data_IF_205064075048
#
_entry.id   IF_205064075048
#
_cell.length_a   1.000
_cell.length_b   1.000
_cell.length_c   1.000
_cell.angle_alpha   90.00
_cell.angle_beta   90.00
_cell.angle_gamma   90.00
#
_symmetry.space_group_name_H-M   'P 1'
#
loop_
_entity.id
_entity.type
_entity.pdbx_description
1 polymer ?
#
# COMPACT_ATOMS: atom_id res chain seq x y z
N UNK A 1 -7.84 6.75 -2.97
CA UNK A 1 -8.45 7.88 -3.90
C UNK A 1 -8.07 6.60 -5.28
N UNK A 2 -9.73 6.66 -5.83
CA UNK A 2 -10.39 5.60 -6.97
C UNK A 2 -9.50 6.18 -8.03
N UNK A 3 -9.00 5.30 -8.93
CA UNK A 3 -8.68 6.04 -9.67
C UNK A 3 -10.28 5.47 -11.16
N UNK A 4 -9.71 6.56 -11.59
CA UNK A 4 -11.07 6.46 -12.90
C UNK A 4 -10.39 5.60 -14.13
N UNK A 5 -11.42 4.62 -14.54
CA UNK A 5 -10.92 3.87 -15.46
C UNK A 5 -10.52 4.89 -16.42
N UNK A 6 -9.53 4.28 -17.64
CA UNK A 6 -9.01 5.05 -18.29
C UNK A 6 -10.15 4.99 -19.68
N UNK A 7 -10.80 4.17 -20.17
CA UNK A 7 -11.36 3.20 -21.00
C UNK A 7 -12.80 3.62 -20.81
N UNK A 8 -13.59 3.79 -19.90
CA UNK A 8 -14.73 4.40 -19.63
C UNK A 8 -15.17 5.70 -19.31
N UNK A 9 -16.21 6.70 -19.60
CA UNK A 9 -16.45 7.88 -19.47
C UNK A 9 -17.16 8.55 -17.67
N UNK A 10 -16.50 9.05 -17.19
CA UNK A 10 -16.71 9.79 -15.79
C UNK A 10 -18.55 9.17 -15.71
N UNK A 11 -19.37 9.87 -16.39
CA UNK A 11 -20.29 10.12 -16.49
C UNK A 11 -21.41 8.44 -17.01
N UNK A 12 -20.69 8.11 -18.08
CA UNK A 12 -21.65 6.52 -17.79
C UNK A 12 -21.47 5.83 -16.66
N UNK A 13 -20.51 6.22 -16.13
CA UNK A 13 -20.01 5.15 -14.44
C UNK A 13 -20.54 5.73 -13.43
N UNK A 14 -21.75 6.93 -13.46
CA UNK A 14 -22.43 7.13 -12.50
C UNK A 14 -23.46 7.24 -12.69
N UNK A 15 -23.75 6.80 -13.96
CA UNK A 15 -25.40 6.70 -14.72
C UNK A 15 -25.85 5.16 -14.71
N UNK A 16 -24.74 4.00 -14.09
CA UNK A 16 -24.95 2.82 -14.23
C UNK A 16 -25.78 2.36 -12.97
N UNK A 17 -26.72 2.44 -13.06
CA UNK A 17 -27.70 1.48 -11.84
C UNK A 17 -27.12 -0.30 -11.53
N UNK A 18 -27.03 -0.18 -10.26
CA UNK A 18 -26.01 -1.47 -10.40
C UNK A 18 -26.96 -2.74 -9.51
N UNK A 19 -27.69 -3.59 -10.56
CA UNK A 19 -28.80 -4.09 -9.63
C UNK A 19 -28.01 -5.03 -8.29
N UNK A 20 -29.02 -5.12 -7.17
CA UNK A 20 -28.38 -6.34 -6.24
C UNK A 20 -28.28 -7.47 -6.68
N UNK A 21 -27.12 -8.06 -5.67
CA UNK A 21 -26.74 -9.70 -6.54
C UNK A 21 -28.04 -10.10 -6.40
N UNK A 22 -28.69 -11.06 -7.09
CA UNK A 22 -30.07 -12.25 -6.69
C UNK A 22 -29.36 -13.04 -5.74
N UNK A 23 -30.66 -13.99 -5.25
CA UNK A 23 -30.20 -15.32 -4.47
C UNK A 23 -29.40 -16.61 -4.92
N UNK A 24 -30.25 -16.25 -6.11
CA UNK A 24 -29.61 -17.21 -6.93
C UNK A 24 -28.38 -17.20 -8.01
N UNK A 25 -27.75 -16.11 -8.08
CA UNK A 25 -26.58 -15.86 -8.37
C UNK A 25 -25.53 -15.89 -7.24
N UNK A 26 -26.11 -15.95 -6.12
CA UNK A 26 -24.99 -15.77 -4.38
C UNK A 26 -24.99 -17.10 -4.53
N UNK A 27 -25.91 -18.06 -4.51
CA UNK A 27 -25.64 -19.66 -4.24
C UNK A 27 -24.65 -20.65 -5.41
N UNK A 28 -25.10 -19.74 -7.15
CA UNK A 28 -24.03 -20.44 -7.96
C UNK A 28 -22.46 -19.92 -7.57
N UNK A 29 -22.03 -19.02 -7.07
CA UNK A 29 -20.78 -18.03 -6.62
C UNK A 29 -19.93 -19.41 -5.79
N UNK A 30 -18.66 -19.58 -6.92
CA UNK A 30 -17.11 -20.69 -6.22
C UNK A 30 -16.61 -20.28 -6.04
N UNK A 31 -15.47 -20.61 -5.42
CA UNK A 31 -14.32 -20.33 -4.97
C UNK A 31 -13.59 -19.95 -6.02
N UNK A 32 -12.82 -18.92 -6.89
CA UNK A 32 -11.92 -18.63 -8.15
C UNK A 32 -11.36 -20.09 -8.51
N UNK A 33 -10.34 -20.21 -6.74
CA UNK A 33 -9.63 -21.89 -7.29
C UNK A 33 -10.27 -22.97 -7.70
N UNK A 34 -11.47 -23.21 -7.44
CA UNK A 34 -12.56 -24.38 -8.03
C UNK A 34 -12.99 -24.04 -9.67
N UNK A 35 -13.09 -22.93 -10.20
CA UNK A 35 -13.92 -22.34 -11.22
C UNK A 35 -12.61 -22.27 -12.26
N UNK A 36 -11.61 -21.52 -11.99
CA UNK A 36 -10.58 -21.31 -13.08
C UNK A 36 -8.87 -21.88 -12.23
N UNK A 37 -8.57 -23.27 -11.91
CA UNK A 37 -7.45 -23.64 -11.74
C UNK A 37 -6.54 -22.80 -12.43
N UNK A 38 -6.75 -22.30 -13.40
CA UNK A 38 -5.13 -21.23 -14.10
C UNK A 38 -4.92 -20.54 -13.63
N UNK A 39 -5.40 -20.03 -12.95
CA UNK A 39 -5.10 -18.19 -12.36
C UNK A 39 -4.51 -18.62 -10.97
N UNK A 40 -3.36 -18.20 -11.24
CA UNK A 40 -2.25 -18.19 -9.52
C UNK A 40 -3.03 -17.44 -8.37
N UNK A 41 -2.26 -18.15 -7.62
CA UNK A 41 -2.95 -17.39 -6.18
C UNK A 41 -2.15 -16.16 -5.95
N UNK A 42 -2.94 -15.21 -5.91
CA UNK A 42 -2.53 -13.75 -5.58
C UNK A 42 -1.48 -13.07 -4.53
N UNK A 43 -0.61 -14.18 -4.22
CA UNK A 43 -0.10 -14.09 -3.21
C UNK A 43 0.70 -12.73 -3.16
N UNK A 44 0.76 -11.90 -2.27
CA UNK A 44 1.66 -10.70 -2.20
C UNK A 44 3.40 -11.66 -2.15
N UNK A 45 3.93 -10.77 -2.77
CA UNK A 45 5.22 -11.38 -2.85
C UNK A 45 6.18 -11.06 -1.63
N UNK A 46 7.27 -12.36 -1.49
CA UNK A 46 7.97 -12.18 -0.67
C UNK A 46 8.79 -10.77 0.00
N UNK A 47 8.27 -10.39 1.66
CA UNK A 47 9.08 -8.61 1.53
C UNK A 47 10.20 -8.70 0.99
N UNK A 48 10.78 -7.82 0.01
CA UNK A 48 11.98 -7.50 -0.60
C UNK A 48 13.35 -6.92 0.29
N UNK A 49 13.10 -6.22 0.98
CA UNK A 49 13.80 -5.30 2.11
C UNK A 49 14.09 -6.10 3.31
N UNK A 50 15.10 -6.17 4.42
CA UNK A 50 14.98 -5.98 5.33
C UNK A 50 14.03 -5.40 6.12
N UNK A 51 13.93 -5.72 7.59
CA UNK A 51 12.70 -4.89 8.62
C UNK A 51 13.31 -3.83 8.70
N UNK A 52 13.02 -2.53 9.08
CA UNK A 52 13.80 -1.70 9.91
C UNK A 52 13.38 -2.04 11.65
N UNK A 53 14.86 -2.40 12.09
CA UNK A 53 14.41 -2.36 13.80
C UNK A 53 14.12 -1.52 14.38
N UNK A 54 13.27 -1.30 15.12
CA UNK A 54 12.24 -0.23 16.16
C UNK A 54 13.50 -0.18 17.27
N UNK A 55 13.99 1.03 17.28
CA UNK A 55 15.20 0.89 18.07
C UNK A 55 14.67 2.65 18.90
N UNK A 56 14.40 2.54 20.35
CA UNK A 56 14.69 3.66 21.40
C UNK A 56 15.70 4.48 21.28
N UNK A 57 16.13 5.67 20.97
CA UNK A 57 17.39 6.10 21.07
C UNK A 57 17.11 7.57 21.29
N UNK A 58 17.84 8.20 22.18
CA UNK A 58 17.72 9.75 22.65
C UNK A 58 18.83 10.65 21.61
N UNK A 59 17.57 11.49 20.66
CA UNK A 59 18.56 12.14 19.97
C UNK A 59 18.65 13.97 20.56
N UNK A 60 19.62 14.85 20.27
CA UNK A 60 19.09 15.79 20.76
C UNK A 60 18.26 16.75 20.10
N UNK A 61 17.74 17.92 21.05
CA UNK A 61 16.59 18.52 21.00
C UNK A 61 16.29 19.61 19.44
N UNK A 62 17.48 20.05 18.88
CA UNK A 62 17.91 20.55 17.59
C UNK A 62 17.54 19.27 16.79
N UNK A 63 18.29 18.59 16.76
CA UNK A 63 18.09 17.09 15.86
C UNK A 63 16.60 17.32 15.94
N UNK A 64 15.81 16.73 16.59
CA UNK A 64 14.46 15.92 16.51
C UNK A 64 13.92 17.87 15.80
N UNK A 65 13.90 18.62 16.31
CA UNK A 65 13.12 19.89 15.85
C UNK A 65 13.37 20.23 14.36
N UNK A 66 14.50 20.19 13.93
CA UNK A 66 14.84 20.24 12.49
C UNK A 66 14.06 19.02 12.06
N UNK A 67 14.23 17.64 11.90
CA UNK A 67 13.56 16.72 11.16
C UNK A 67 12.32 16.58 11.15
N UNK A 68 11.59 16.71 12.14
CA UNK A 68 9.91 16.97 12.63
C UNK A 68 9.30 18.50 11.99
N UNK A 69 10.14 19.58 11.53
CA UNK A 69 9.71 20.82 10.78
C UNK A 69 9.79 20.31 9.33
N UNK A 70 10.75 18.89 9.06
CA UNK A 70 10.03 18.61 7.22
C UNK A 70 8.89 17.86 7.57
N UNK A 71 7.69 17.41 8.04
CA UNK A 71 6.90 17.09 7.89
C UNK A 71 6.63 15.62 8.00
N UNK A 72 5.47 15.25 7.20
CA UNK A 72 5.36 13.65 6.52
C UNK A 72 6.91 13.06 6.72
N UNK A 73 7.11 12.00 7.31
CA UNK A 73 8.21 11.30 6.95
C UNK A 73 9.35 11.47 7.73
N UNK A 74 9.62 12.30 8.36
CA UNK A 74 10.80 12.59 9.00
C UNK A 74 11.34 11.74 9.70
N UNK A 75 10.84 10.64 10.31
CA UNK A 75 11.77 9.33 10.73
C UNK A 75 12.47 8.98 9.87
N UNK A 76 11.87 8.33 8.24
CA UNK A 76 12.23 8.09 7.48
C UNK A 76 13.91 8.44 6.64
N UNK A 77 13.63 10.27 6.76
CA UNK A 77 14.59 11.39 6.39
C UNK A 77 16.10 11.10 7.54
N UNK A 78 15.80 10.89 9.14
CA UNK A 78 16.49 10.62 10.10
C UNK A 78 17.22 8.90 9.36
N UNK A 79 16.83 8.25 9.39
CA UNK A 79 16.77 6.94 9.10
C UNK A 79 17.94 6.74 7.65
N UNK A 80 17.73 7.76 6.66
CA UNK A 80 18.11 7.83 5.10
C UNK A 80 19.68 8.67 5.81
N UNK A 81 19.79 9.66 6.50
CA UNK A 81 20.71 10.11 6.85
C UNK A 81 22.18 9.29 7.37
N UNK A 82 21.51 8.80 8.56
CA UNK A 82 22.30 7.62 8.99
C UNK A 82 23.02 6.39 7.75
N UNK A 83 22.17 6.21 7.17
CA UNK A 83 22.54 5.30 6.48
C UNK A 83 23.66 6.25 5.40
N UNK A 84 23.40 6.89 5.11
CA UNK A 84 24.42 7.99 4.00
C UNK A 84 25.72 7.72 4.82
N UNK A 85 26.18 8.17 6.24
CA UNK A 85 26.59 8.18 7.41
C UNK A 85 27.37 7.15 7.20
N UNK A 86 26.84 5.88 7.48
CA UNK A 86 27.34 4.42 7.08
C UNK A 86 28.35 4.55 6.02
N UNK A 87 27.59 4.92 5.23
CA UNK A 87 27.67 4.40 3.52
C UNK A 87 29.51 5.34 3.22
N UNK A 88 29.58 6.17 4.01
CA UNK A 88 30.70 7.50 4.22
C UNK A 88 32.04 6.95 4.97
N UNK A 89 31.62 5.88 5.87
CA UNK A 89 32.73 5.85 6.34
C UNK A 89 32.64 4.69 6.89
#
# INVERSE_FOLDING_TARGET
>A
MKKNNKNISNEIWQDIESPPLSDDMLARMKPVKEQHPDIPKRVRGPQKEPLKVPVSIRLSSDVVTYFKSQGKGWQSKIDSVLHNYIKSH
#
